data_IF_247020427149
#
_entry.id   IF_247020427149
#
_cell.length_a   1.000
_cell.length_b   1.000
_cell.length_c   1.000
_cell.angle_alpha   90.00
_cell.angle_beta   90.00
_cell.angle_gamma   90.00
#
_symmetry.space_group_name_H-M   'P 1'
#
loop_
_entity.id
_entity.type
_entity.pdbx_description
1 polymer ?
#
# COMPACT_ATOMS: atom_id res chain seq x y z
N UNK A 1 4.33 -16.54 64.11
CA UNK A 1 4.50 -16.37 62.50
C UNK A 1 4.18 -17.17 61.83
N UNK A 2 3.62 -17.09 60.58
CA UNK A 2 3.35 -18.30 59.09
C UNK A 2 2.12 -17.24 58.37
N UNK A 3 3.33 -16.97 57.12
CA UNK A 3 2.71 -16.17 56.53
C UNK A 3 1.35 -16.66 55.85
N UNK A 4 0.00 -15.38 55.14
CA UNK A 4 -0.34 -15.65 53.99
C UNK A 4 -0.37 -16.10 52.68
N UNK A 5 0.08 -16.44 51.53
CA UNK A 5 0.59 -16.53 50.23
C UNK A 5 -0.32 -16.33 49.29
N UNK A 6 -0.45 -15.32 49.15
CA UNK A 6 -1.41 -14.56 48.11
C UNK A 6 -0.88 -14.99 47.36
N UNK A 7 -1.11 -16.23 45.89
CA UNK A 7 -0.94 -16.08 44.70
C UNK A 7 -1.34 -15.23 43.55
N UNK A 8 -0.84 -14.07 43.65
CA UNK A 8 -0.87 -13.59 42.23
C UNK A 8 -0.73 -14.26 41.27
N UNK A 9 -1.34 -14.28 40.22
CA UNK A 9 -1.64 -14.73 38.78
C UNK A 9 -1.41 -12.95 38.28
N UNK A 10 0.08 -12.56 37.31
CA UNK A 10 0.15 -12.09 36.31
C UNK A 10 0.14 -12.56 35.28
N UNK A 11 -1.24 -12.36 34.08
CA UNK A 11 -0.76 -13.10 32.87
C UNK A 11 -0.66 -11.84 31.87
N UNK A 12 0.84 -12.10 31.40
CA UNK A 12 1.10 -10.96 30.74
C UNK A 12 0.26 -11.14 29.37
N UNK A 13 -0.28 -10.55 28.76
CA UNK A 13 -0.61 -10.88 27.58
C UNK A 13 0.05 -10.04 26.90
N UNK A 14 1.13 -10.90 26.09
CA UNK A 14 1.66 -10.43 24.60
C UNK A 14 0.81 -10.35 23.28
N UNK A 15 0.66 -8.87 23.77
CA UNK A 15 0.38 -8.43 22.26
C UNK A 15 1.26 -8.28 21.65
N UNK A 16 1.55 -9.47 20.15
CA UNK A 16 1.73 -8.90 19.07
C UNK A 16 1.02 -8.25 18.20
N UNK A 17 1.80 -7.12 18.39
CA UNK A 17 1.48 -6.30 17.52
C UNK A 17 1.99 -6.37 15.72
N UNK A 18 0.88 -6.91 15.45
CA UNK A 18 0.90 -7.28 13.89
C UNK A 18 1.91 -5.99 13.00
N UNK A 19 3.11 -6.17 12.91
CA UNK A 19 3.94 -5.35 12.20
C UNK A 19 3.14 -5.78 10.76
N UNK A 20 2.52 -4.93 10.20
CA UNK A 20 2.60 -4.63 8.75
C UNK A 20 3.60 -4.71 8.26
N UNK A 21 4.38 -5.74 7.77
CA UNK A 21 5.59 -6.14 6.80
C UNK A 21 5.08 -5.45 5.45
N UNK A 22 5.44 -4.70 5.28
CA UNK A 22 4.58 -4.00 3.70
C UNK A 22 6.02 -5.14 2.74
N UNK A 23 5.57 -6.13 2.77
CA UNK A 23 6.88 -7.19 1.77
C UNK A 23 6.72 -6.17 0.27
N UNK A 24 8.23 -6.26 -0.38
CA UNK A 24 8.23 -6.05 -1.74
C UNK A 24 7.75 -7.45 -2.57
N UNK A 25 7.27 -6.96 -3.54
CA UNK A 25 6.25 -7.94 -4.50
C UNK A 25 7.22 -8.42 -6.05
N UNK A 26 7.60 -7.17 -6.59
CA UNK A 26 8.35 -7.31 -7.97
C UNK A 26 9.86 -7.36 -7.35
N UNK A 27 10.85 -8.10 -8.46
CA UNK A 27 12.25 -8.18 -8.49
C UNK A 27 12.15 -7.18 -10.11
N UNK A 28 13.05 -5.94 -10.01
CA UNK A 28 13.09 -5.42 -11.48
C UNK A 28 14.15 -5.28 -11.54
N UNK A 29 14.11 -5.62 -12.96
CA UNK A 29 15.66 -5.82 -14.34
C UNK A 29 15.59 -4.53 -14.94
N UNK A 30 16.87 -3.30 -14.45
CA UNK A 30 16.57 -2.24 -15.14
C UNK A 30 18.14 -2.20 -15.86
N UNK A 31 17.58 -2.47 -17.11
CA UNK A 31 18.61 -2.42 -18.26
C UNK A 31 19.79 -1.28 -18.63
N UNK A 32 21.01 -1.20 -19.13
CA UNK A 32 21.32 0.15 -19.92
C UNK A 32 20.35 1.07 -20.93
N UNK A 33 19.74 -0.12 -21.55
CA UNK A 33 18.63 0.31 -22.73
C UNK A 33 18.15 -0.34 -22.57
N UNK A 34 16.54 0.43 -23.23
CA UNK A 34 15.27 -0.09 -23.31
C UNK A 34 14.45 -0.86 -22.03
N UNK A 35 13.95 -2.08 -22.73
CA UNK A 35 12.87 -2.31 -21.81
C UNK A 35 12.97 -3.45 -20.70
N UNK A 36 12.51 -2.85 -19.24
CA UNK A 36 12.64 -3.57 -18.34
C UNK A 36 11.85 -5.05 -18.06
N UNK A 37 12.85 -5.48 -17.00
CA UNK A 37 12.08 -6.59 -16.71
C UNK A 37 11.69 -6.34 -15.49
N UNK A 38 9.87 -6.66 -15.33
CA UNK A 38 9.78 -7.09 -14.16
C UNK A 38 8.94 -8.77 -13.77
N UNK A 39 9.11 -9.28 -12.79
CA UNK A 39 9.21 -10.35 -12.24
C UNK A 39 8.45 -10.52 -10.52
N UNK A 40 7.29 -11.02 -10.43
CA UNK A 40 6.85 -11.21 -9.00
C UNK A 40 7.82 -12.12 -8.50
N UNK A 41 7.66 -11.90 -7.21
CA UNK A 41 8.69 -11.99 -6.11
C UNK A 41 7.83 -14.06 -5.95
N UNK A 42 6.43 -14.27 -5.87
CA UNK A 42 5.85 -15.08 -5.68
C UNK A 42 6.61 -16.13 -6.71
N UNK A 43 7.02 -15.91 -7.68
CA UNK A 43 7.01 -16.63 -8.94
C UNK A 43 8.54 -17.06 -9.04
N UNK A 44 8.96 -16.38 -8.53
CA UNK A 44 11.31 -16.96 -8.52
C UNK A 44 11.25 -17.75 -7.19
N UNK A 45 11.52 -19.31 -7.67
CA UNK A 45 12.52 -19.80 -6.73
C UNK A 45 13.42 -19.45 -6.39
N UNK A 46 14.44 -19.06 -7.33
CA UNK A 46 16.07 -18.65 -7.28
C UNK A 46 16.34 -17.76 -8.08
N UNK A 47 17.66 -17.06 -7.92
CA UNK A 47 18.16 -16.44 -8.79
C UNK A 47 19.34 -16.66 -8.57
N UNK A 48 20.63 -16.77 -9.63
CA UNK A 48 22.10 -17.54 -9.86
C UNK A 48 22.79 -16.49 -10.90
N UNK A 49 24.02 -16.08 -10.89
CA UNK A 49 25.14 -15.94 -11.66
C UNK A 49 25.63 -16.59 -11.68
N UNK A 50 25.82 -16.90 -13.65
CA UNK A 50 26.85 -17.55 -13.86
C UNK A 50 27.37 -16.74 -15.51
N UNK A 51 28.56 -17.66 -16.34
CA UNK A 51 29.48 -16.68 -16.86
C UNK A 51 28.70 -15.97 -18.09
N UNK A 52 27.50 -16.69 -18.57
CA UNK A 52 26.59 -15.70 -19.54
C UNK A 52 25.40 -14.62 -18.41
N UNK A 53 25.37 -14.47 -18.06
CA UNK A 53 24.54 -13.61 -17.11
C UNK A 53 23.72 -14.27 -15.55
N UNK A 54 23.17 -13.20 -15.46
CA UNK A 54 22.15 -13.78 -13.77
C UNK A 54 20.87 -14.06 -14.53
N UNK A 55 20.60 -15.48 -14.09
CA UNK A 55 19.69 -16.62 -14.38
C UNK A 55 18.34 -16.25 -13.38
N UNK A 56 17.00 -16.16 -14.09
CA UNK A 56 16.05 -16.09 -12.95
C UNK A 56 15.30 -17.45 -13.18
N UNK A 57 14.64 -18.33 -11.64
CA UNK A 57 14.68 -19.58 -12.09
C UNK A 57 12.92 -19.47 -11.46
N UNK A 58 11.81 -20.02 -11.62
CA UNK A 58 10.66 -20.42 -11.21
C UNK A 58 9.77 -20.61 -11.61
N UNK A 59 8.58 -21.54 -10.86
CA UNK A 59 7.74 -22.36 -11.91
C UNK A 59 6.80 -21.79 -12.44
N UNK A 60 6.81 -20.39 -13.11
CA UNK A 60 5.72 -19.63 -14.04
C UNK A 60 6.42 -19.11 -14.87
N UNK A 61 7.20 -19.50 -15.10
CA UNK A 61 8.43 -18.99 -15.96
C UNK A 61 8.19 -20.25 -17.37
N UNK A 62 7.61 -20.16 -18.51
CA UNK A 62 7.92 -21.05 -19.78
C UNK A 62 9.07 -21.09 -20.25
N UNK A 63 10.10 -19.92 -20.10
CA UNK A 63 11.32 -19.67 -20.76
C UNK A 63 12.21 -19.23 -19.90
N UNK A 64 13.07 -19.44 -19.38
CA UNK A 64 13.99 -18.73 -18.12
C UNK A 64 14.39 -17.43 -18.76
N UNK A 65 14.27 -16.48 -17.96
CA UNK A 65 14.90 -14.88 -18.36
C UNK A 65 16.40 -15.10 -17.93
N UNK A 66 17.35 -15.13 -18.49
CA UNK A 66 18.58 -15.00 -18.71
C UNK A 66 19.47 -13.58 -18.53
N UNK A 67 20.22 -12.87 -17.97
CA UNK A 67 20.20 -11.21 -18.08
C UNK A 67 21.84 -10.67 -18.60
N UNK A 68 22.43 -10.88 -19.37
CA UNK A 68 23.97 -10.39 -19.52
C UNK A 68 24.34 -9.32 -18.56
N UNK A 69 25.32 -9.59 -17.70
CA UNK A 69 25.80 -8.65 -16.04
C UNK A 69 25.88 -7.13 -16.77
N UNK A 70 26.69 -7.50 -18.08
CA UNK A 70 27.25 -5.62 -18.91
C UNK A 70 25.97 -5.10 -19.01
N UNK A 71 24.63 -5.42 -19.63
CA UNK A 71 23.64 -4.52 -19.95
C UNK A 71 22.61 -4.44 -18.30
N UNK A 72 22.99 -4.67 -17.64
CA UNK A 72 22.30 -4.72 -16.26
C UNK A 72 22.81 -3.27 -15.73
N UNK A 73 21.79 -1.78 -15.49
CA UNK A 73 21.84 -0.76 -14.69
C UNK A 73 21.71 -0.90 -13.47
N UNK A 74 20.89 -1.50 -13.16
CA UNK A 74 20.00 -1.82 -11.35
C UNK A 74 19.03 -2.51 -11.52
N UNK A 75 19.24 -3.37 -10.70
CA UNK A 75 18.26 -4.22 -9.95
C UNK A 75 17.72 -3.92 -8.33
N UNK A 76 16.07 -4.04 -9.05
CA UNK A 76 15.46 -3.41 -7.61
C UNK A 76 14.06 -4.80 -6.85
N UNK A 77 14.20 -4.64 -5.65
CA UNK A 77 12.85 -5.14 -5.32
C UNK A 77 11.94 -3.90 -5.23
N UNK A 78 11.08 -4.22 -5.74
CA UNK A 78 9.87 -3.41 -5.53
C UNK A 78 8.51 -3.83 -4.80
N UNK A 79 7.54 -2.81 -4.38
CA UNK A 79 6.06 -3.16 -4.33
C UNK A 79 5.72 -2.82 -5.36
N UNK A 80 5.01 -3.76 -6.04
CA UNK A 80 3.75 -3.29 -7.28
C UNK A 80 2.97 -2.37 -6.86
N UNK A 81 3.00 -1.28 -7.95
CA UNK A 81 2.23 -0.31 -7.85
C UNK A 81 0.75 -0.88 -7.82
N UNK A 82 -0.04 -0.42 -6.65
CA UNK A 82 -1.41 -1.27 -6.48
C UNK A 82 -2.25 -0.08 -7.14
N UNK A 83 -1.60 0.53 -8.50
CA UNK A 83 -1.89 2.02 -9.01
C UNK A 83 -2.12 3.20 -8.49
N UNK A 84 -1.92 2.89 -6.68
CA UNK A 84 -1.68 4.05 -5.82
C UNK A 84 -0.61 4.77 -5.71
N UNK A 85 -0.68 5.38 -6.05
CA UNK A 85 0.21 6.64 -5.78
C UNK A 85 0.39 7.41 -4.68
N UNK A 86 1.64 7.87 -3.76
CA UNK A 86 1.91 8.77 -3.25
C UNK A 86 1.38 10.25 -3.57
N UNK A 87 0.55 10.87 -3.34
CA UNK A 87 0.35 12.00 -3.94
C UNK A 87 0.90 13.42 -3.15
N UNK A 88 1.65 13.77 -3.76
CA UNK A 88 2.33 15.43 -3.19
C UNK A 88 1.46 16.37 -2.70
N UNK A 89 1.70 17.48 -1.86
CA UNK A 89 1.68 18.38 -1.43
C UNK A 89 0.79 19.40 -2.61
N UNK A 90 1.56 19.47 -3.17
CA UNK A 90 1.19 20.95 -4.81
C UNK A 90 0.30 20.17 -5.57
N UNK A 91 0.17 18.97 -5.82
CA UNK A 91 -0.73 18.09 -6.62
C UNK A 91 -2.40 18.25 -6.42
N UNK A 92 -2.34 18.64 -4.38
CA UNK A 92 -3.50 18.49 -4.01
C UNK A 92 -4.59 19.29 -3.58
N UNK A 93 -3.63 21.25 -3.81
CA UNK A 93 -3.61 22.41 -2.91
C UNK A 93 -3.69 22.20 -1.32
N UNK A 94 -3.18 21.41 -0.60
CA UNK A 94 -2.82 21.35 0.19
C UNK A 94 -3.68 20.00 1.20
N UNK A 95 -4.38 19.53 0.65
CA UNK A 95 -5.64 18.56 0.66
C UNK A 95 -5.11 17.53 1.45
N UNK A 96 -5.30 16.91 2.24
CA UNK A 96 -4.25 15.22 2.82
C UNK A 96 -5.48 14.57 3.43
N UNK A 97 -5.09 13.26 3.31
CA UNK A 97 -6.28 12.44 3.41
C UNK A 97 -5.61 11.21 4.56
N UNK A 98 -5.96 10.89 5.61
CA UNK A 98 -5.34 10.00 6.36
C UNK A 98 -6.39 9.14 6.85
N UNK A 99 -5.93 7.54 6.90
CA UNK A 99 -7.55 6.87 7.30
C UNK A 99 -6.73 6.11 8.67
N UNK A 100 -7.74 6.03 9.39
CA UNK A 100 -7.77 5.40 11.06
C UNK A 100 -8.94 3.59 11.38
N UNK A 101 -8.65 3.01 10.90
CA UNK A 101 -9.39 2.00 10.52
C UNK A 101 -10.76 1.91 9.06
N UNK A 102 -11.96 2.37 9.91
CA UNK A 102 -12.90 2.47 9.04
C UNK A 102 -13.28 4.04 9.10
N UNK A 103 -12.06 4.61 9.71
CA UNK A 103 -12.68 6.36 9.89
C UNK A 103 -11.40 7.09 8.58
N UNK A 104 -12.15 8.11 7.68
CA UNK A 104 -11.27 8.63 6.92
C UNK A 104 -11.25 9.98 7.45
N UNK A 105 -10.00 11.11 8.02
CA UNK A 105 -9.91 12.23 8.10
C UNK A 105 -9.35 13.21 6.62
N UNK A 106 -10.14 14.04 6.65
CA UNK A 106 -9.45 15.25 5.30
C UNK A 106 -8.74 16.55 6.36
N UNK A 107 -7.58 17.13 5.80
CA UNK A 107 -7.36 17.87 6.39
C UNK A 107 -6.66 18.80 5.33
N UNK A 108 -6.83 20.54 5.31
CA UNK A 108 -6.82 21.61 4.26
C UNK A 108 -8.25 22.03 3.64
N UNK A 109 -9.32 21.90 4.30
CA UNK A 109 -10.55 22.10 3.00
C UNK A 109 -10.24 23.37 3.20
N UNK A 110 -9.49 24.47 4.03
CA UNK A 110 -10.34 25.90 4.06
C UNK A 110 -11.51 25.99 3.82
N UNK A 111 -12.47 25.78 4.35
CA UNK A 111 -14.07 25.97 4.40
C UNK A 111 -14.74 25.16 5.72
N UNK A 112 -15.69 25.96 6.36
CA UNK A 112 -16.31 25.02 7.89
C UNK A 112 -17.05 23.83 6.88
N UNK A 113 -17.27 24.22 6.12
CA UNK A 113 -18.21 22.60 5.15
C UNK A 113 -17.49 22.34 4.10
N UNK A 114 -17.04 21.56 3.51
CA UNK A 114 -16.70 20.85 2.20
C UNK A 114 -17.40 19.47 1.38
N UNK A 115 -18.25 19.70 0.55
CA UNK A 115 -19.06 18.40 -0.20
C UNK A 115 -17.98 17.50 -0.64
N UNK A 116 -18.00 16.27 -0.18
CA UNK A 116 -17.11 15.10 -0.26
C UNK A 116 -18.40 13.58 -0.62
N UNK A 117 -17.41 13.26 -1.91
CA UNK A 117 -18.06 11.84 -2.62
C UNK A 117 -17.50 10.47 -2.55
N UNK A 118 -17.80 9.44 -2.06
CA UNK A 118 -16.92 8.50 -2.36
C UNK A 118 -17.06 7.94 -3.40
N UNK A 119 -16.99 7.32 -4.51
CA UNK A 119 -17.15 6.35 -5.34
C UNK A 119 -16.45 4.63 -5.40
N UNK A 120 -16.80 4.13 -5.96
CA UNK A 120 -16.59 2.50 -6.48
C UNK A 120 -15.70 2.51 -7.63
N UNK A 121 -15.10 2.02 -8.25
CA UNK A 121 -14.17 1.77 -9.36
C UNK A 121 -15.06 1.97 -10.78
N UNK A 122 -16.42 1.30 -10.54
CA UNK A 122 -16.95 1.45 -11.64
C UNK A 122 -18.23 3.31 -11.62
N UNK A 123 -17.34 4.23 -11.12
CA UNK A 123 -17.86 5.37 -11.11
C UNK A 123 -19.41 5.34 -9.87
N UNK A 124 -19.80 4.41 -9.19
CA UNK A 124 -21.34 4.08 -8.44
C UNK A 124 -21.15 5.18 -7.18
N UNK A 125 -21.69 6.07 -7.36
CA UNK A 125 -21.83 6.98 -5.47
C UNK A 125 -21.84 5.95 -4.37
N UNK A 126 -20.73 5.74 -3.71
CA UNK A 126 -21.02 4.93 -2.52
C UNK A 126 -21.27 5.40 -1.16
N UNK A 127 -20.57 6.87 -1.15
CA UNK A 127 -21.35 7.78 -0.23
C UNK A 127 -20.94 9.33 -0.41
N UNK A 128 -22.03 10.21 0.03
CA UNK A 128 -21.83 11.69 -0.04
C UNK A 128 -22.18 12.17 1.30
N UNK A 129 -21.11 13.20 1.41
CA UNK A 129 -21.27 14.14 3.00
C UNK A 129 -20.99 15.20 2.75
N UNK A 130 -21.16 16.17 3.48
CA UNK A 130 -20.27 17.36 4.16
C UNK A 130 -19.91 16.91 5.24
N UNK A 131 -18.38 17.55 5.33
CA UNK A 131 -17.09 17.57 6.37
C UNK A 131 -16.15 18.49 6.57
N UNK A 132 -16.37 19.07 7.95
CA UNK A 132 -15.27 20.21 8.19
C UNK A 132 -13.95 19.76 8.00
N UNK A 133 -13.26 20.89 8.04
CA UNK A 133 -11.53 20.31 8.69
C UNK A 133 -11.19 19.16 9.38
N UNK A 134 -10.43 18.22 9.10
CA UNK A 134 -10.20 17.30 10.64
C UNK A 134 -11.53 16.81 10.76
N UNK A 135 -12.36 16.57 10.65
CA UNK A 135 -13.58 15.89 11.05
C UNK A 135 -13.43 14.66 10.55
N UNK A 136 -14.06 13.53 11.19
CA UNK A 136 -13.82 11.95 10.74
C UNK A 136 -15.54 11.39 9.82
N UNK A 137 -14.71 10.81 8.83
CA UNK A 137 -15.81 9.85 8.00
C UNK A 137 -16.49 8.51 7.74
N UNK A 138 -16.86 8.34 8.08
CA UNK A 138 -17.46 6.56 8.40
C UNK A 138 -17.38 6.14 7.31
N UNK A 139 -16.49 4.82 6.89
CA UNK A 139 -16.46 4.39 5.61
C UNK A 139 -16.92 3.03 5.73
N UNK A 140 -17.59 2.56 7.49
CA UNK A 140 -17.51 1.23 7.59
C UNK A 140 -17.96 0.57 7.09
N UNK A 141 -19.62 0.88 6.60
CA UNK A 141 -20.46 0.70 5.20
C UNK A 141 -19.94 0.05 4.09
N UNK A 142 -18.54 0.98 3.47
CA UNK A 142 -17.61 0.00 2.45
C UNK A 142 -17.03 -1.45 2.80
N UNK A 143 -17.62 -2.21 1.74
CA UNK A 143 -16.76 -3.46 1.62
C UNK A 143 -15.39 -2.95 1.38
N UNK A 144 -14.55 -3.72 2.12
CA UNK A 144 -12.73 -4.22 1.58
C UNK A 144 -12.82 -3.92 -0.46
N UNK A 145 -11.86 -2.84 -0.15
CA UNK A 145 -11.37 -2.76 -1.71
C UNK A 145 -10.88 -1.54 -2.14
N UNK A 146 -11.12 -1.17 -3.24
CA UNK A 146 -10.82 -0.04 -4.10
C UNK A 146 -11.51 1.11 -3.90
N UNK A 147 -11.40 2.77 -4.11
CA UNK A 147 -12.55 3.80 -3.91
C UNK A 147 -12.25 4.78 -4.07
N UNK A 148 -12.34 5.71 -5.03
CA UNK A 148 -12.23 7.10 -5.24
C UNK A 148 -12.91 7.96 -4.58
N UNK A 149 -12.17 9.18 -3.31
CA UNK A 149 -12.75 9.97 -2.95
C UNK A 149 -12.23 11.49 -4.21
N UNK A 150 -13.30 12.30 -3.79
CA UNK A 150 -13.78 13.36 -4.59
C UNK A 150 -13.79 14.46 -3.24
N UNK A 151 -12.96 15.40 -3.67
CA UNK A 151 -13.15 16.58 -2.51
C UNK A 151 -12.95 17.93 -3.45
N UNK A 152 -13.80 18.58 -3.44
CA UNK A 152 -13.95 20.12 -4.31
C UNK A 152 -13.56 19.71 -5.86
N UNK A 153 -12.25 19.77 -6.67
CA UNK A 153 -11.44 19.65 -7.83
C UNK A 153 -10.84 18.47 -7.80
N UNK A 154 -10.41 17.64 -6.77
CA UNK A 154 -9.38 16.81 -6.38
C UNK A 154 -10.07 15.33 -5.81
N UNK A 155 -8.94 14.50 -6.59
CA UNK A 155 -9.78 12.80 -6.48
C UNK A 155 -8.27 12.20 -6.01
N UNK A 156 -8.65 11.73 -4.76
CA UNK A 156 -7.76 10.50 -4.29
C UNK A 156 -8.15 9.26 -4.65
N UNK A 157 -7.11 8.23 -4.42
CA UNK A 157 -7.22 6.60 -4.70
C UNK A 157 -7.27 6.04 -3.36
N UNK A 158 -7.91 5.54 -2.58
CA UNK A 158 -7.62 4.55 -0.97
C UNK A 158 -8.01 3.06 -1.20
N UNK A 159 -7.49 2.24 -0.24
CA UNK A 159 -7.62 1.17 0.36
C UNK A 159 -8.81 1.23 1.69
N UNK A 160 -9.60 0.59 1.60
CA UNK A 160 -10.21 -0.10 2.55
C UNK A 160 -10.18 -1.24 3.09
N UNK A 161 -9.30 -1.69 3.59
CA UNK A 161 -8.73 -2.67 4.63
C UNK A 161 -10.17 -3.46 5.55
#
# INVERSE_FOLDING_TARGET
MKKRLFSIVVTAIMTMGFSQVHAQTQLVVTPQSGAVGKYAITDIQKITFAADGMHIIGSAFTVEPVWKLSAIKDIRFVKTTDGIGKVGNSETGGIKISQRGDMLYINGLNAEQTDVAIYDLKGRTMLRTKVADGEGIDASSLQHGVFIIKIKNTTFKFVKQ
#
